data_IF_379965391676
#
_entry.id   IF_379965391676
#
_cell.length_a   1.000
_cell.length_b   1.000
_cell.length_c   1.000
_cell.angle_alpha   90.00
_cell.angle_beta   90.00
_cell.angle_gamma   90.00
#
_symmetry.space_group_name_H-M   'P 1'
#
loop_
_entity.id
_entity.type
_entity.pdbx_description
1 polymer ?
#
# COMPACT_ATOMS: atom_id res chain seq x y z
N UNK A 1 -4.84 -22.89 -10.45
CA UNK A 1 -3.80 -21.35 -9.44
C UNK A 1 -2.52 -21.95 -9.58
N UNK A 2 -1.90 -21.76 -10.38
CA UNK A 2 -0.29 -22.39 -10.73
C UNK A 2 0.63 -22.29 -9.42
N UNK A 3 0.78 -22.96 -8.85
CA UNK A 3 1.79 -23.38 -7.60
C UNK A 3 3.13 -22.59 -8.61
N UNK A 4 3.73 -21.48 -8.30
CA UNK A 4 4.69 -20.65 -8.99
C UNK A 4 5.95 -21.27 -8.27
N UNK A 5 7.05 -21.82 -9.01
CA UNK A 5 8.07 -22.89 -7.78
C UNK A 5 9.17 -21.08 -7.42
N UNK A 6 9.40 -21.82 -5.91
CA UNK A 6 10.54 -20.62 -4.94
C UNK A 6 11.55 -20.61 -6.12
N UNK A 7 12.02 -19.47 -6.18
CA UNK A 7 12.99 -19.21 -7.13
C UNK A 7 14.31 -19.88 -6.62
N UNK A 8 15.30 -20.23 -7.52
CA UNK A 8 16.61 -21.36 -7.47
C UNK A 8 17.44 -20.82 -6.41
N UNK A 9 17.80 -18.84 -6.23
CA UNK A 9 18.61 -18.62 -5.22
C UNK A 9 18.29 -17.96 -4.10
N UNK A 10 17.46 -18.94 -3.66
CA UNK A 10 16.86 -18.92 -2.30
C UNK A 10 17.21 -19.07 -1.10
N UNK A 11 18.05 -18.84 -0.19
CA UNK A 11 18.61 -20.06 0.89
C UNK A 11 17.32 -20.45 1.54
N UNK A 12 17.15 -21.56 1.00
CA UNK A 12 15.89 -22.71 2.17
C UNK A 12 15.77 -22.38 3.26
N UNK A 13 17.36 -22.08 4.03
CA UNK A 13 17.30 -22.09 5.50
C UNK A 13 16.89 -20.75 6.17
N UNK A 14 16.60 -19.88 5.39
CA UNK A 14 15.83 -18.56 5.64
C UNK A 14 14.17 -18.93 5.91
N UNK A 15 13.42 -19.68 5.85
CA UNK A 15 12.24 -19.61 5.49
C UNK A 15 11.65 -20.54 6.86
N UNK A 16 10.58 -19.88 7.26
CA UNK A 16 9.90 -20.67 8.36
C UNK A 16 8.58 -20.63 8.02
N UNK A 17 7.54 -21.48 8.83
CA UNK A 17 6.41 -21.41 8.46
C UNK A 17 5.54 -21.09 10.03
N UNK A 18 4.50 -20.67 10.20
CA UNK A 18 3.54 -20.33 11.00
C UNK A 18 3.04 -21.47 11.42
N UNK A 19 3.13 -22.44 12.63
CA UNK A 19 2.09 -23.76 12.64
C UNK A 19 1.33 -23.97 11.99
N UNK A 20 -0.08 -22.75 12.83
CA UNK A 20 -1.39 -22.75 11.61
C UNK A 20 -1.27 -21.74 10.57
N UNK A 21 -0.33 -21.60 9.99
CA UNK A 21 -0.03 -20.67 8.64
C UNK A 21 -0.10 -21.52 7.66
N UNK A 22 -0.60 -20.53 6.12
CA UNK A 22 -0.68 -21.00 4.97
C UNK A 22 0.40 -20.99 3.91
N UNK A 23 1.11 -20.26 4.49
CA UNK A 23 2.68 -19.55 3.71
C UNK A 23 3.48 -19.44 4.27
N UNK A 24 4.64 -19.92 3.40
CA UNK A 24 6.03 -19.84 3.96
C UNK A 24 6.71 -18.38 4.16
N UNK A 25 7.15 -17.93 5.08
CA UNK A 25 7.34 -16.45 5.03
C UNK A 25 9.37 -16.82 5.52
N UNK A 26 10.19 -15.58 5.38
CA UNK A 26 11.43 -14.79 5.89
C UNK A 26 11.20 -14.36 7.50
N UNK A 27 11.64 -14.29 8.19
CA UNK A 27 12.10 -13.88 9.21
C UNK A 27 11.19 -12.64 9.47
N UNK A 28 11.86 -11.77 8.67
CA UNK A 28 11.42 -10.31 8.80
C UNK A 28 10.45 -10.15 7.52
N UNK A 29 9.63 -11.08 7.33
CA UNK A 29 8.21 -10.71 6.83
C UNK A 29 7.65 -10.14 7.48
N UNK A 30 6.11 -9.09 6.61
CA UNK A 30 5.80 -8.01 7.58
C UNK A 30 4.32 -8.22 7.48
N UNK A 31 4.02 -9.42 7.36
CA UNK A 31 2.63 -9.97 7.07
C UNK A 31 3.03 -10.75 8.57
N UNK A 32 4.09 -11.16 9.20
CA UNK A 32 4.05 -11.70 10.61
C UNK A 32 3.98 -10.61 11.54
N UNK A 33 2.72 -10.84 12.31
CA UNK A 33 2.73 -10.27 14.01
C UNK A 33 3.64 -10.65 14.90
N UNK A 34 4.04 -9.67 15.94
CA UNK A 34 4.71 -9.95 17.01
C UNK A 34 4.44 -11.49 17.82
N UNK A 35 2.90 -11.55 17.56
CA UNK A 35 2.62 -13.12 17.88
C UNK A 35 3.26 -14.22 17.06
N UNK A 36 3.12 -14.64 15.76
CA UNK A 36 2.86 -15.18 14.46
C UNK A 36 5.36 -15.43 14.59
N UNK A 37 6.20 -14.36 14.85
CA UNK A 37 7.38 -14.17 15.08
C UNK A 37 8.07 -15.37 16.21
N UNK A 38 7.07 -15.19 17.60
CA UNK A 38 7.20 -15.76 18.42
C UNK A 38 7.04 -17.57 18.03
N UNK A 39 6.25 -17.72 16.89
CA UNK A 39 5.68 -18.76 17.11
C UNK A 39 6.31 -19.60 15.55
N UNK A 40 7.82 -18.58 15.00
CA UNK A 40 7.81 -19.22 13.52
C UNK A 40 8.82 -20.44 14.06
N UNK A 41 8.65 -21.56 13.31
CA UNK A 41 9.42 -23.05 13.17
C UNK A 41 9.87 -22.91 11.63
N UNK A 42 11.46 -23.38 11.87
CA UNK A 42 12.22 -23.31 10.17
C UNK A 42 11.33 -24.31 9.59
N UNK A 43 11.40 -23.92 8.27
CA UNK A 43 10.80 -24.55 7.48
C UNK A 43 11.10 -26.12 6.75
N UNK A 44 10.20 -27.11 7.35
CA UNK A 44 10.95 -28.66 6.66
C UNK A 44 10.77 -28.64 5.20
N UNK A 45 11.74 -29.65 4.85
CA UNK A 45 11.60 -30.20 3.47
C UNK A 45 9.82 -30.50 2.65
N UNK A 46 9.40 -30.87 3.33
CA UNK A 46 7.65 -31.22 3.73
C UNK A 46 7.13 -30.26 3.53
N UNK A 47 7.50 -29.16 4.08
CA UNK A 47 6.47 -27.44 4.43
C UNK A 47 6.96 -26.90 2.90
N UNK A 48 8.17 -26.60 2.50
CA UNK A 48 8.86 -26.43 1.11
C UNK A 48 8.17 -27.18 -0.25
N UNK A 49 7.63 -28.19 -0.03
CA UNK A 49 7.25 -29.09 -0.70
C UNK A 49 5.45 -29.13 -0.90
N UNK A 50 4.31 -28.19 0.04
CA UNK A 50 3.07 -27.99 0.43
C UNK A 50 2.91 -26.96 0.19
N UNK A 51 3.77 -26.02 0.98
CA UNK A 51 3.63 -24.75 1.28
C UNK A 51 4.17 -23.39 0.39
N UNK A 52 3.09 -22.75 -0.32
CA UNK A 52 3.63 -21.67 -1.00
C UNK A 52 4.08 -20.13 -0.09
N UNK A 53 4.99 -20.16 -1.19
CA UNK A 53 6.10 -18.64 -0.14
C UNK A 53 5.32 -17.62 -0.30
N UNK A 54 5.44 -16.97 0.55
CA UNK A 54 4.39 -15.34 0.55
C UNK A 54 5.13 -14.48 -0.71
N UNK A 55 3.60 -13.72 -1.29
CA UNK A 55 4.23 -13.08 -2.51
C UNK A 55 5.41 -12.19 -1.80
N UNK A 56 5.18 -11.21 -0.92
CA UNK A 56 5.95 -10.48 -0.29
C UNK A 56 7.63 -10.90 0.41
N UNK A 57 7.79 -11.74 0.94
CA UNK A 57 8.54 -12.61 1.10
C UNK A 57 9.51 -13.45 -0.35
N UNK A 58 8.91 -14.17 -1.69
CA UNK A 58 9.61 -14.09 -2.76
C UNK A 58 10.09 -12.54 -3.29
N UNK A 59 9.41 -11.64 -3.38
CA UNK A 59 9.73 -10.17 -3.74
C UNK A 59 11.44 -10.20 -3.41
N UNK A 60 11.07 -10.12 -1.77
CA UNK A 60 11.93 -9.97 -1.45
C UNK A 60 13.31 -10.54 -1.78
N UNK A 61 13.16 -11.86 -1.52
CA UNK A 61 14.16 -12.78 -2.05
C UNK A 61 14.46 -12.88 -3.25
N UNK A 62 13.73 -12.68 -4.55
CA UNK A 62 14.07 -12.59 -5.36
C UNK A 62 14.81 -11.50 -6.38
N UNK A 63 14.38 -10.74 -5.41
CA UNK A 63 14.31 -9.14 -6.19
C UNK A 63 15.68 -8.35 -5.58
N UNK A 64 16.18 -9.09 -4.57
CA UNK A 64 17.96 -8.15 -4.14
C UNK A 64 17.35 -7.27 -2.62
N UNK A 65 15.88 -7.98 -1.70
CA UNK A 65 15.27 -7.44 -0.51
C UNK A 65 14.68 -5.96 -0.42
N UNK A 66 14.50 -5.56 0.35
CA UNK A 66 14.33 -4.14 0.76
C UNK A 66 15.28 -3.28 0.88
N UNK A 67 15.67 -2.37 0.25
CA UNK A 67 16.52 -1.15 0.20
C UNK A 67 15.65 -0.08 2.43
N UNK A 68 16.53 -0.47 3.04
CA UNK A 68 16.19 -0.01 4.45
C UNK A 68 17.08 1.38 4.76
N UNK A 69 16.62 2.35 4.80
CA UNK A 69 17.07 3.98 5.08
C UNK A 69 16.86 4.17 6.69
N UNK A 70 18.08 4.90 7.00
CA UNK A 70 17.78 5.20 8.25
C UNK A 70 16.89 6.97 8.37
N UNK A 71 16.41 7.07 7.86
CA UNK A 71 15.58 8.50 7.41
C UNK A 71 14.59 8.42 6.47
N UNK A 72 13.76 8.78 6.74
CA UNK A 72 12.60 8.98 5.24
C UNK A 72 12.76 10.05 4.11
N UNK A 73 13.83 11.11 4.51
CA UNK A 73 14.21 11.97 3.80
C UNK A 73 15.45 11.16 3.13
N UNK A 74 15.87 10.41 3.44
CA UNK A 74 17.29 9.42 2.45
C UNK A 74 16.52 8.70 1.70
N UNK A 75 14.75 7.87 2.18
CA UNK A 75 14.47 7.74 1.13
C UNK A 75 13.29 8.29 -0.03
N UNK A 76 13.71 9.52 0.23
CA UNK A 76 12.55 10.48 -0.53
C UNK A 76 13.97 10.57 -1.68
N UNK A 77 15.01 10.85 -1.13
CA UNK A 77 16.26 10.99 -2.33
C UNK A 77 16.10 9.74 -3.45
N UNK A 78 16.22 8.70 -2.85
CA UNK A 78 16.82 7.45 -3.43
C UNK A 78 15.37 6.92 -4.38
N UNK A 79 14.14 7.29 -3.52
CA UNK A 79 13.05 6.86 -4.72
C UNK A 79 12.97 8.50 -5.82
N UNK A 80 12.80 8.55 -6.88
CA UNK A 80 12.98 9.83 -7.64
C UNK A 80 11.09 10.58 -7.43
N UNK A 81 10.88 10.80 -5.97
CA UNK A 81 9.55 11.84 -6.15
C UNK A 81 9.85 13.13 -6.15
N UNK A 82 9.31 13.82 -6.98
CA UNK A 82 9.02 15.36 -7.30
C UNK A 82 9.42 15.97 -6.44
N UNK A 83 10.25 16.99 -6.87
CA UNK A 83 10.74 18.05 -4.97
C UNK A 83 9.39 18.71 -4.80
N UNK A 84 8.52 18.96 -5.27
CA UNK A 84 7.69 19.54 -5.43
C UNK A 84 6.31 18.64 -4.08
N UNK A 85 6.07 17.42 -4.47
CA UNK A 85 5.73 16.69 -3.64
C UNK A 85 5.82 16.27 -1.58
N UNK A 86 7.43 16.33 -2.31
CA UNK A 86 8.29 15.97 -1.01
C UNK A 86 7.63 16.70 0.49
N UNK A 87 7.02 18.18 0.77
CA UNK A 87 7.01 18.68 1.45
C UNK A 87 5.57 18.28 2.33
N UNK A 88 5.04 17.97 1.55
CA UNK A 88 3.11 17.10 1.93
C UNK A 88 3.71 16.20 2.43
N UNK A 89 4.67 14.98 1.86
CA UNK A 89 5.32 13.37 2.14
C UNK A 89 5.77 13.71 3.38
N UNK A 90 6.48 14.55 4.10
CA UNK A 90 6.98 15.08 5.21
C UNK A 90 5.84 15.48 6.15
N UNK A 91 4.82 16.05 6.05
CA UNK A 91 3.78 16.28 6.77
C UNK A 91 2.81 14.96 7.12
N UNK A 92 2.41 14.54 6.33
CA UNK A 92 2.36 12.95 6.69
C UNK A 92 2.92 11.77 7.37
N UNK A 93 4.30 12.06 6.72
CA UNK A 93 5.20 11.40 7.61
C UNK A 93 5.50 11.63 9.28
N UNK A 94 5.18 12.81 9.30
CA UNK A 94 5.65 13.69 10.85
C UNK A 94 4.30 13.26 11.65
N UNK A 95 3.20 13.24 11.61
CA UNK A 95 1.89 12.01 11.96
C UNK A 95 2.31 10.96 11.99
N UNK A 96 3.26 10.06 11.67
CA UNK A 96 3.51 8.46 11.78
C UNK A 96 4.71 8.32 12.69
N UNK A 97 4.60 7.15 13.33
CA UNK A 97 5.79 6.63 13.73
C UNK A 97 6.49 6.09 12.52
N UNK A 98 7.85 6.63 12.42
CA UNK A 98 8.27 6.24 11.03
C UNK A 98 9.64 5.53 11.79
N UNK A 99 10.09 4.71 12.66
CA UNK A 99 11.43 4.39 12.94
C UNK A 99 11.60 3.14 12.19
N UNK A 100 10.78 2.47 11.23
CA UNK A 100 11.35 1.60 10.21
C UNK A 100 10.83 2.65 8.96
N UNK A 101 11.60 2.26 8.02
CA UNK A 101 11.55 3.04 6.60
C UNK A 101 12.49 2.20 5.47
N UNK A 102 11.32 1.87 4.55
CA UNK A 102 12.27 1.29 3.17
C UNK A 102 11.46 1.37 1.50
N UNK A 103 12.20 0.79 1.33
CA UNK A 103 11.82 0.58 -0.63
C UNK A 103 11.52 -0.40 -1.20
N UNK A 104 10.60 -1.62 -1.58
CA UNK A 104 10.75 -2.70 -1.71
C UNK A 104 11.93 -2.32 -3.33
N UNK A 105 12.17 -3.51 -3.57
CA UNK A 105 13.10 -3.81 -4.52
C UNK A 105 12.05 -3.35 -6.36
N UNK A 106 11.22 -3.27 -6.06
CA UNK A 106 10.08 -2.58 -6.91
C UNK A 106 10.34 -0.95 -7.48
N UNK A 107 10.86 -0.58 -6.44
CA UNK A 107 11.25 0.75 -6.05
C UNK A 107 9.55 1.64 -6.34
N UNK A 108 8.88 0.92 -6.15
CA UNK A 108 7.03 1.61 -6.32
C UNK A 108 6.89 2.42 -5.38
N UNK A 109 7.10 2.16 -3.83
CA UNK A 109 7.03 3.17 -2.81
C UNK A 109 8.20 3.05 -1.73
N UNK A 110 7.56 4.40 -0.86
CA UNK A 110 8.38 4.12 -0.04
C UNK A 110 7.44 4.01 1.36
N UNK A 111 7.99 2.49 2.43
CA UNK A 111 6.78 1.78 3.64
C UNK A 111 7.84 2.71 4.46
N UNK A 112 6.80 2.87 5.61
CA UNK A 112 6.93 3.40 7.05
C UNK A 112 6.29 2.17 7.80
N UNK A 113 6.57 1.58 9.09
CA UNK A 113 6.19 1.60 10.34
C UNK A 113 7.08 1.68 11.73
N UNK A 114 6.13 1.52 12.80
CA UNK A 114 6.63 1.94 13.92
C UNK A 114 7.84 1.00 14.67
N UNK A 115 7.92 -0.05 13.69
CA UNK A 115 9.15 -0.89 14.11
C UNK A 115 9.30 -2.33 13.17
N UNK A 116 10.39 -3.44 13.36
CA UNK A 116 10.68 -4.15 12.78
C UNK A 116 9.61 -5.03 13.35
N UNK A 117 8.63 -5.53 11.81
CA UNK A 117 7.84 -6.99 12.59
C UNK A 117 6.15 -6.31 12.93
N UNK A 118 6.14 -4.78 12.69
CA UNK A 118 5.37 -4.08 13.06
C UNK A 118 4.43 -4.01 11.46
N UNK A 119 3.30 -3.89 10.92
CA UNK A 119 2.83 -3.76 9.74
C UNK A 119 3.09 -1.95 9.43
N UNK A 120 2.83 -1.99 7.63
CA UNK A 120 3.50 -0.41 7.70
C UNK A 120 2.36 0.06 7.90
N UNK A 121 2.55 1.02 8.38
CA UNK A 121 1.41 2.53 8.88
C UNK A 121 1.05 3.13 7.54
N UNK A 122 2.09 3.67 6.28
CA UNK A 122 1.62 4.05 5.01
C UNK A 122 2.81 4.08 4.51
N UNK A 123 2.21 3.96 3.15
CA UNK A 123 2.92 3.59 1.86
C UNK A 123 2.58 5.00 1.07
N UNK A 124 4.07 5.27 0.84
CA UNK A 124 4.36 7.14 -0.31
C UNK A 124 4.66 6.88 -1.44
N UNK A 125 3.71 6.85 -2.30
CA UNK A 125 3.70 6.42 -4.07
C UNK A 125 4.04 7.78 -4.23
N UNK A 126 4.65 7.74 -6.12
CA UNK A 126 5.29 9.20 -6.08
C UNK A 126 4.23 10.74 -6.00
N UNK A 127 2.49 9.97 -6.42
CA UNK A 127 1.51 10.82 -6.25
C UNK A 127 0.35 10.92 -5.05
N UNK A 128 0.49 10.01 -4.38
CA UNK A 128 -0.02 10.15 -3.47
C UNK A 128 0.51 9.01 -2.30
N UNK A 129 -0.05 9.05 -0.75
CA UNK A 129 -0.16 8.13 0.54
C UNK A 129 -1.06 7.56 0.80
N UNK A 130 -0.83 6.25 1.12
CA UNK A 130 -2.09 5.13 1.38
C UNK A 130 -1.18 5.19 2.65
N UNK A 131 -2.46 5.83 3.79
CA UNK A 131 -2.67 5.59 5.16
C UNK A 131 -3.12 4.45 5.56
N UNK A 132 -2.81 3.75 6.62
CA UNK A 132 -3.55 2.57 7.27
C UNK A 132 -4.20 2.78 8.82
N UNK A 133 -5.37 2.53 8.15
CA UNK A 133 -6.09 2.47 9.43
C UNK A 133 -6.68 1.84 10.28
N UNK A 134 -7.06 2.06 11.63
CA UNK A 134 -7.61 1.04 12.43
C UNK A 134 -7.95 -0.19 12.37
N UNK A 135 -9.64 0.28 11.56
CA UNK A 135 -10.08 -0.89 10.96
C UNK A 135 -9.97 -2.08 9.78
N UNK A 136 -8.29 -1.85 9.24
CA UNK A 136 -7.36 -2.61 8.66
C UNK A 136 -7.87 -1.85 6.89
N UNK A 137 -8.24 -0.48 7.00
CA UNK A 137 -8.51 -0.06 5.56
C UNK A 137 -7.15 0.78 5.34
N UNK A 138 -7.27 1.84 4.03
CA UNK A 138 -5.98 2.96 3.79
C UNK A 138 -7.16 4.00 3.54
N UNK A 139 -6.91 5.17 4.03
CA UNK A 139 -7.15 6.17 3.38
C UNK A 139 -5.64 6.80 2.04
N UNK A 140 -6.18 7.23 0.81
CA UNK A 140 -5.41 7.60 0.03
C UNK A 140 -5.56 9.17 -0.11
N UNK A 141 -4.48 9.50 0.25
CA UNK A 141 -4.23 11.14 0.19
C UNK A 141 -3.08 11.81 -0.93
N UNK A 142 -3.98 11.96 -2.40
CA UNK A 142 -3.16 12.61 -3.22
C UNK A 142 -2.60 13.95 -2.63
N UNK A 143 -1.39 14.17 -3.57
CA UNK A 143 0.04 15.02 -3.16
C UNK A 143 -0.52 16.41 -3.80
N UNK A 144 -0.15 17.44 -3.45
CA UNK A 144 -0.98 18.57 -4.13
C UNK A 144 -0.60 18.41 -5.56
N UNK A 145 -1.16 19.29 -6.37
CA UNK A 145 -0.75 19.74 -7.48
C UNK A 145 -0.45 17.82 -8.65
N UNK A 146 -0.89 17.22 -8.02
CA UNK A 146 -1.15 15.48 -8.97
C UNK A 146 -2.29 16.12 -10.02
N UNK A 147 -1.81 15.72 -11.13
CA UNK A 147 -2.80 15.49 -12.30
C UNK A 147 -3.18 14.22 -12.06
N UNK A 148 -4.02 13.92 -12.01
CA UNK A 148 -4.81 12.47 -12.19
C UNK A 148 -5.50 12.63 -13.91
N UNK A 149 -4.75 11.92 -14.61
CA UNK A 149 -4.81 11.59 -15.71
C UNK A 149 -6.23 10.58 -15.35
N UNK A 150 -7.52 10.99 -15.02
CA UNK A 150 -8.06 9.86 -15.31
C UNK A 150 -8.24 8.67 -15.89
N UNK A 151 -8.04 7.52 -14.67
CA UNK A 151 -8.55 6.15 -15.51
C UNK A 151 -10.20 6.62 -15.23
N UNK A 152 -10.61 5.67 -16.86
CA UNK A 152 -11.84 6.01 -16.53
C UNK A 152 -12.68 5.24 -16.32
N UNK A 153 -13.36 5.79 -14.96
CA UNK A 153 -13.92 4.62 -13.89
C UNK A 153 -14.54 5.24 -12.76
N UNK A 154 -14.66 6.11 -12.58
CA UNK A 154 -15.54 7.03 -10.58
C UNK A 154 -15.77 8.61 -11.34
N UNK A 155 -16.49 8.96 -12.04
CA UNK A 155 -17.51 9.75 -11.54
C UNK A 155 -17.89 10.03 -10.89
N UNK A 156 -17.41 10.83 -9.71
CA UNK A 156 -18.89 11.60 -8.91
C UNK A 156 -20.06 11.53 -9.11
N UNK A 157 -21.05 11.27 -8.87
CA UNK A 157 -22.49 11.60 -9.34
C UNK A 157 -22.35 12.52 -9.62
N UNK A 158 -22.29 13.30 -11.21
CA UNK A 158 -23.01 14.68 -11.48
C UNK A 158 -24.74 14.77 -11.08
N UNK A 159 -24.79 15.39 -10.27
CA UNK A 159 -26.21 15.91 -9.76
C UNK A 159 -26.66 15.87 -10.72
N UNK A 160 -27.94 15.32 -11.31
CA UNK A 160 -28.82 15.38 -12.78
C UNK A 160 -29.45 16.80 -12.51
N UNK A 161 -29.11 17.64 -12.94
CA UNK A 161 -30.00 19.02 -12.69
C UNK A 161 -31.43 18.58 -12.67
N UNK A 162 -32.01 19.28 -11.86
CA UNK A 162 -33.42 19.10 -11.04
C UNK A 162 -33.88 19.22 -12.46
N UNK A 163 -35.52 18.78 -12.54
CA UNK A 163 -36.16 19.37 -13.56
C UNK A 163 -37.55 19.41 -13.38
N UNK A 164 -38.46 20.36 -14.06
CA UNK A 164 -39.63 20.48 -13.72
C UNK A 164 -40.63 19.68 -13.48
N UNK A 165 -41.60 19.51 -12.93
CA UNK A 165 -42.01 18.17 -13.21
C UNK A 165 -43.52 18.52 -13.96
N UNK A 166 -43.88 19.62 -14.08
CA UNK A 166 -44.46 20.27 -15.11
C UNK A 166 -44.62 20.32 -16.65
N UNK A 167 -43.80 20.96 -17.07
CA UNK A 167 -43.01 21.20 -18.42
C UNK A 167 -41.78 20.52 -18.70
N UNK A 168 -41.40 20.15 -17.53
CA UNK A 168 -39.95 18.97 -17.80
C UNK A 168 -38.51 19.88 -18.40
N UNK A 169 -38.68 21.19 -18.32
CA UNK A 169 -37.04 21.75 -18.94
C UNK A 169 -36.50 21.63 -17.67
N UNK A 170 -35.13 21.71 -17.46
CA UNK A 170 -34.13 21.74 -16.43
C UNK A 170 -33.83 22.80 -15.65
N UNK A 171 -34.10 22.94 -14.29
CA UNK A 171 -34.27 23.74 -13.45
C UNK A 171 -33.05 24.74 -13.09
N UNK A 172 -32.73 25.94 -13.24
CA UNK A 172 -31.63 27.02 -12.76
C UNK A 172 -31.39 26.74 -10.89
N UNK A 173 -30.30 26.95 -10.56
CA UNK A 173 -29.92 26.79 -9.41
C UNK A 173 -30.63 27.34 -8.07
N UNK A 174 -31.86 28.31 -8.61
CA UNK A 174 -32.79 28.59 -7.83
C UNK A 174 -34.34 27.78 -7.38
N UNK A 175 -34.05 26.91 -7.91
CA UNK A 175 -35.35 25.82 -7.96
C UNK A 175 -36.60 25.99 -8.90
N UNK A 176 -36.47 27.07 -9.45
CA UNK A 176 -37.72 27.49 -10.03
C UNK A 176 -37.92 27.68 -11.04
N UNK A 177 -39.32 26.97 -11.91
CA UNK A 177 -39.29 27.27 -12.83
C UNK A 177 -39.88 28.44 -13.81
N UNK A 178 -38.78 29.39 -14.57
CA UNK A 178 -38.91 30.22 -15.05
C UNK A 178 -40.41 30.68 -16.33
N UNK A 179 -40.77 29.47 -16.41
CA UNK A 179 -41.98 29.41 -17.67
C UNK A 179 -43.28 28.81 -17.19
N UNK A 180 -43.07 28.29 -15.70
CA UNK A 180 -44.26 28.06 -15.50
C UNK A 180 -44.63 28.57 -13.60
N UNK A 181 -43.54 29.62 -13.40
CA UNK A 181 -44.07 30.66 -12.65
C UNK A 181 -45.03 31.87 -12.94
#
# INVERSE_FOLDING_TARGET
>A
MLMLPTPPDIDLDSLFRVPTGKMLHARECQHLTEKSLALLEPATELDLAKLPLCSSCRDALSTGGRAHYTSFDAALEALPVPVEHRPHMREVAAALDTAQVWIPASRSYIAVSAGPGIEASAYFHKTFVDVHQEDGGYVREWVPGHRTTRSAGEAAPAQLPAVCPTCFVQLPASGRCDECD
#
